data_IF_299772492904
#
_entry.id   IF_299772492904
#
_cell.length_a   1.000
_cell.length_b   1.000
_cell.length_c   1.000
_cell.angle_alpha   90.00
_cell.angle_beta   90.00
_cell.angle_gamma   90.00
#
_symmetry.space_group_name_H-M   'P 1'
#
loop_
_entity.id
_entity.type
_entity.pdbx_description
1 polymer ?
2 non-polymer ?
3 water ?
#
# COMPACT_ATOMS: atom_id res chain seq x y z
N UNK A 2 -6.50 -4.81 -14.27
CA UNK A 2 -6.66 -3.72 -13.25
C UNK A 2 -6.93 -2.37 -13.94
N UNK A 3 -7.92 -1.66 -13.42
CA UNK A 3 -8.42 -0.42 -14.05
C UNK A 3 -7.40 0.71 -14.00
N UNK A 4 -7.57 1.72 -14.84
CA UNK A 4 -6.71 2.90 -14.82
C UNK A 4 -6.70 3.62 -13.48
N UNK A 5 -7.82 3.56 -12.77
CA UNK A 5 -7.96 4.21 -11.48
C UNK A 5 -7.70 3.24 -10.30
N UNK A 6 -6.99 2.13 -10.54
CA UNK A 6 -6.53 1.25 -9.46
C UNK A 6 -5.87 2.08 -8.37
N UNK A 7 -6.29 1.84 -7.13
CA UNK A 7 -5.68 2.49 -5.99
C UNK A 7 -4.33 1.88 -5.68
N UNK A 8 -3.42 2.69 -5.19
CA UNK A 8 -2.19 2.15 -4.66
C UNK A 8 -2.46 1.07 -3.62
N UNK A 9 -3.43 1.27 -2.72
CA UNK A 9 -3.61 0.27 -1.67
C UNK A 9 -4.00 -1.08 -2.27
N UNK A 10 -4.80 -1.06 -3.34
CA UNK A 10 -5.20 -2.30 -4.00
C UNK A 10 -4.00 -2.99 -4.66
N UNK A 11 -3.18 -2.20 -5.35
CA UNK A 11 -1.96 -2.72 -5.94
C UNK A 11 -1.06 -3.36 -4.89
N UNK A 12 -0.88 -2.67 -3.77
CA UNK A 12 -0.05 -3.22 -2.69
C UNK A 12 -0.63 -4.54 -2.19
N UNK A 13 -1.95 -4.62 -2.00
CA UNK A 13 -2.57 -5.87 -1.57
C UNK A 13 -2.36 -6.98 -2.61
N UNK A 14 -2.45 -6.67 -3.90
CA UNK A 14 -2.16 -7.67 -4.92
C UNK A 14 -0.73 -8.18 -4.78
N UNK A 15 0.23 -7.30 -4.54
CA UNK A 15 1.61 -7.75 -4.33
C UNK A 15 1.75 -8.59 -3.07
N UNK A 16 1.13 -8.13 -2.00
CA UNK A 16 1.22 -8.78 -0.71
C UNK A 16 0.58 -10.15 -0.67
N UNK A 17 -0.44 -10.36 -1.48
CA UNK A 17 -1.16 -11.62 -1.47
C UNK A 17 -0.29 -12.77 -1.98
N UNK A 18 0.68 -12.43 -2.82
CA UNK A 18 1.52 -13.43 -3.48
C UNK A 18 2.83 -13.54 -2.72
N UNK A 19 3.05 -14.67 -2.05
CA UNK A 19 4.25 -14.81 -1.21
C UNK A 19 5.54 -14.89 -2.02
N UNK A 20 5.45 -15.09 -3.33
CA UNK A 20 6.64 -15.04 -4.17
C UNK A 20 7.20 -13.63 -4.32
N UNK A 21 6.49 -12.62 -3.82
CA UNK A 21 6.95 -11.24 -3.81
C UNK A 21 7.63 -10.83 -2.51
N UNK A 22 7.81 -11.78 -1.60
CA UNK A 22 8.20 -11.44 -0.24
C UNK A 22 9.61 -10.87 -0.12
N UNK A 23 10.41 -10.99 -1.17
CA UNK A 23 11.72 -10.37 -1.23
C UNK A 23 11.69 -8.85 -1.39
N UNK A 24 10.54 -8.29 -1.78
CA UNK A 24 10.40 -6.84 -1.79
C UNK A 24 9.22 -6.29 -0.99
N UNK A 25 8.19 -7.09 -0.72
CA UNK A 25 7.07 -6.60 0.09
C UNK A 25 6.39 -7.80 0.71
N UNK A 26 6.04 -7.72 2.00
CA UNK A 26 5.47 -8.88 2.68
C UNK A 26 4.59 -8.49 3.84
N UNK A 27 3.53 -9.29 4.04
CA UNK A 27 2.83 -9.27 5.30
C UNK A 27 3.80 -9.74 6.39
N UNK A 28 3.88 -9.03 7.51
CA UNK A 28 4.86 -9.37 8.52
C UNK A 28 4.44 -10.53 9.41
N UNK A 29 3.14 -10.85 9.42
CA UNK A 29 2.60 -11.84 10.33
C UNK A 29 1.96 -11.26 11.57
N UNK A 30 2.12 -9.96 11.81
CA UNK A 30 1.47 -9.31 12.93
C UNK A 30 0.19 -8.66 12.40
N UNK A 31 -0.95 -9.35 12.51
CA UNK A 31 -2.21 -8.79 12.04
C UNK A 31 -2.17 -8.37 10.58
N UNK A 32 -2.52 -7.11 10.32
CA UNK A 32 -2.57 -6.50 9.01
C UNK A 32 -1.34 -5.66 8.68
N UNK A 33 -0.24 -5.92 9.39
CA UNK A 33 1.00 -5.19 9.19
C UNK A 33 1.77 -5.73 7.98
N UNK A 34 2.39 -4.82 7.24
CA UNK A 34 3.20 -5.17 6.08
C UNK A 34 4.45 -4.30 6.05
N UNK A 35 5.47 -4.83 5.40
CA UNK A 35 6.75 -4.15 5.29
C UNK A 35 7.17 -4.05 3.82
N UNK A 36 7.62 -2.85 3.45
CA UNK A 36 8.25 -2.63 2.17
C UNK A 36 9.73 -2.93 2.34
N UNK A 37 10.10 -4.15 1.98
CA UNK A 37 11.46 -4.63 2.13
C UNK A 37 12.39 -3.94 1.15
N UNK A 38 11.92 -3.76 -0.09
CA UNK A 38 12.64 -2.98 -1.13
C UNK A 38 11.72 -1.86 -1.63
N UNK A 39 11.68 -0.73 -0.90
CA UNK A 39 10.71 0.31 -1.24
C UNK A 39 10.81 0.82 -2.67
N UNK A 40 12.03 0.97 -3.20
CA UNK A 40 12.15 1.46 -4.56
C UNK A 40 11.70 0.41 -5.59
N UNK A 41 11.79 -0.87 -5.25
CA UNK A 41 11.27 -1.90 -6.15
C UNK A 41 9.75 -1.88 -6.19
N UNK A 42 9.11 -1.71 -5.04
CA UNK A 42 7.66 -1.55 -4.99
C UNK A 42 7.25 -0.35 -5.85
N UNK A 43 7.98 0.76 -5.71
CA UNK A 43 7.67 1.93 -6.50
C UNK A 43 7.88 1.70 -7.99
N UNK A 44 8.94 0.98 -8.37
CA UNK A 44 9.18 0.70 -9.77
C UNK A 44 8.01 -0.09 -10.37
N UNK A 45 7.54 -1.08 -9.61
CA UNK A 45 6.44 -1.91 -10.09
C UNK A 45 5.13 -1.10 -10.19
N UNK A 46 4.91 -0.19 -9.25
CA UNK A 46 3.75 0.71 -9.32
C UNK A 46 3.86 1.59 -10.56
N UNK A 47 5.05 2.09 -10.85
CA UNK A 47 5.26 2.86 -12.08
C UNK A 47 4.94 2.08 -13.34
N UNK A 48 5.31 0.80 -13.36
CA UNK A 48 4.96 -0.04 -14.50
C UNK A 48 3.45 -0.17 -14.61
N UNK A 49 2.80 -0.45 -13.49
CA UNK A 49 1.34 -0.62 -13.48
C UNK A 49 0.62 0.62 -14.03
N UNK A 50 1.11 1.80 -13.66
CA UNK A 50 0.44 3.05 -14.00
C UNK A 50 1.05 3.73 -15.24
N UNK A 51 2.03 3.09 -15.88
CA UNK A 51 2.77 3.70 -16.99
C UNK A 51 3.29 5.09 -16.63
N UNK A 52 3.97 5.12 -15.49
CA UNK A 52 4.62 6.31 -14.94
C UNK A 52 6.08 5.94 -14.66
N UNK A 53 6.93 5.97 -15.69
CA UNK A 53 8.30 5.48 -15.52
C UNK A 53 9.17 6.29 -14.57
N UNK A 54 8.77 7.52 -14.25
CA UNK A 54 9.51 8.32 -13.27
C UNK A 54 9.01 8.09 -11.83
N UNK A 55 8.19 7.06 -11.61
CA UNK A 55 7.76 6.75 -10.26
C UNK A 55 8.95 6.42 -9.37
N UNK A 56 8.85 6.76 -8.09
CA UNK A 56 9.83 6.41 -7.11
C UNK A 56 9.16 6.33 -5.75
N UNK A 57 9.92 5.90 -4.73
CA UNK A 57 9.33 5.73 -3.41
C UNK A 57 8.96 7.06 -2.77
N UNK A 58 9.69 8.14 -3.04
CA UNK A 58 9.27 9.44 -2.51
C UNK A 58 7.82 9.73 -2.91
N UNK A 59 7.51 9.50 -4.18
CA UNK A 59 6.16 9.73 -4.67
C UNK A 59 5.14 8.74 -4.08
N UNK A 60 5.48 7.46 -4.10
CA UNK A 60 4.57 6.43 -3.60
C UNK A 60 4.25 6.70 -2.12
N UNK A 61 5.28 7.08 -1.37
CA UNK A 61 5.11 7.29 0.07
C UNK A 61 4.15 8.45 0.37
N UNK A 62 3.98 9.41 -0.54
CA UNK A 62 2.96 10.46 -0.31
C UNK A 62 1.60 9.84 -0.18
N UNK A 63 1.31 8.81 -0.99
CA UNK A 63 0.02 8.14 -0.92
C UNK A 63 -0.12 7.32 0.34
N UNK A 64 0.94 6.64 0.78
CA UNK A 64 0.89 5.98 2.07
C UNK A 64 0.52 6.98 3.16
N UNK A 65 1.11 8.17 3.12
CA UNK A 65 0.81 9.18 4.11
C UNK A 65 -0.62 9.69 3.99
N UNK A 66 -1.12 9.88 2.78
CA UNK A 66 -2.52 10.24 2.63
C UNK A 66 -3.43 9.18 3.26
N UNK A 67 -3.09 7.89 3.06
CA UNK A 67 -3.89 6.83 3.65
C UNK A 67 -3.81 6.82 5.19
N UNK A 68 -2.62 7.00 5.76
CA UNK A 68 -2.55 6.94 7.21
C UNK A 68 -3.10 8.20 7.86
N UNK A 69 -2.99 9.36 7.22
CA UNK A 69 -3.61 10.55 7.77
C UNK A 69 -5.11 10.43 7.81
N UNK A 70 -5.68 9.67 6.87
CA UNK A 70 -7.11 9.42 6.84
C UNK A 70 -7.54 8.22 7.64
N UNK A 71 -6.63 7.53 8.31
CA UNK A 71 -6.99 6.40 9.13
C UNK A 71 -7.42 5.16 8.37
N UNK A 72 -6.97 5.04 7.12
CA UNK A 72 -7.17 3.83 6.33
C UNK A 72 -6.01 2.85 6.56
N UNK A 73 -4.82 3.42 6.70
CA UNK A 73 -3.64 2.71 7.18
C UNK A 73 -3.17 3.38 8.47
N UNK A 74 -2.22 2.73 9.13
CA UNK A 74 -1.42 3.35 10.17
C UNK A 74 0.03 3.10 9.87
N UNK A 75 0.88 4.08 10.17
CA UNK A 75 2.32 3.89 10.07
C UNK A 75 2.80 3.37 11.42
N UNK A 76 3.58 2.30 11.39
CA UNK A 76 4.06 1.71 12.62
C UNK A 76 5.25 2.52 13.19
N UNK A 77 5.07 2.97 14.42
CA UNK A 77 6.04 3.84 15.08
C UNK A 77 7.36 3.13 15.33
N UNK A 78 8.46 3.89 15.21
CA UNK A 78 9.79 3.36 15.47
C UNK A 78 10.28 2.40 14.42
N UNK A 79 9.50 2.20 13.36
CA UNK A 79 9.90 1.33 12.28
C UNK A 79 10.02 2.13 11.01
N UNK A 80 10.83 1.60 10.11
CA UNK A 80 10.97 2.15 8.80
C UNK A 80 10.28 1.21 7.85
N UNK A 81 9.45 1.80 7.01
CA UNK A 81 8.78 1.10 5.93
C UNK A 81 7.76 0.06 6.36
N UNK A 82 7.22 0.20 7.57
CA UNK A 82 6.20 -0.72 8.09
C UNK A 82 4.88 0.03 8.31
N UNK A 83 3.82 -0.54 7.74
CA UNK A 83 2.48 0.05 7.78
C UNK A 83 1.49 -1.04 8.12
N UNK A 84 0.26 -0.66 8.44
CA UNK A 84 -0.80 -1.63 8.62
C UNK A 84 -2.10 -1.11 8.06
N UNK A 85 -2.93 -2.03 7.57
CA UNK A 85 -4.32 -1.71 7.28
C UNK A 85 -5.10 -1.63 8.57
N UNK A 86 -6.02 -0.68 8.63
CA UNK A 86 -6.92 -0.51 9.76
C UNK A 86 -8.16 -1.39 9.60
N UNK A 87 -8.45 -2.12 10.68
CA UNK A 87 -9.58 -3.01 10.83
C UNK A 87 -10.65 -2.25 11.60
N UNK A 88 -11.57 -1.62 10.88
CA UNK A 88 -12.54 -0.73 11.50
C UNK A 88 -13.70 -0.45 10.55
N UNK A 89 -14.93 -0.33 11.08
CA UNK A 89 -16.08 -0.06 10.21
C UNK A 89 -15.89 1.09 9.21
N UNK A 90 -15.42 2.23 9.69
CA UNK A 90 -15.33 3.41 8.83
C UNK A 90 -14.26 3.23 7.75
N UNK A 91 -13.11 2.67 8.12
CA UNK A 91 -12.07 2.42 7.14
C UNK A 91 -12.57 1.46 6.04
N UNK A 92 -13.36 0.47 6.44
CA UNK A 92 -13.85 -0.50 5.46
C UNK A 92 -14.69 0.17 4.39
N UNK A 93 -15.49 1.18 4.76
CA UNK A 93 -16.25 1.91 3.74
C UNK A 93 -15.33 2.53 2.69
N UNK A 94 -14.22 3.11 3.12
CA UNK A 94 -13.29 3.70 2.17
C UNK A 94 -12.70 2.65 1.24
N UNK A 95 -12.40 1.47 1.78
CA UNK A 95 -11.89 0.36 0.98
C UNK A 95 -12.94 -0.18 0.00
N UNK A 96 -14.20 -0.15 0.41
CA UNK A 96 -15.29 -0.74 -0.36
C UNK A 96 -15.56 0.05 -1.60
N UNK A 97 -15.20 1.33 -1.55
CA UNK A 97 -15.46 2.18 -2.66
C UNK A 97 -14.16 2.85 -3.09
N UNK A 98 -13.23 2.05 -3.67
CA UNK A 98 -11.98 2.63 -4.09
C UNK A 98 -12.14 3.61 -5.25
N UNK A 99 -13.37 3.72 -5.77
CA UNK A 99 -13.69 4.72 -6.79
C UNK A 99 -14.88 5.58 -6.36
X LIG B 1 -6.93 7.29 -8.78
X LIG B 1 -6.36 7.18 -10.10
X LIG B 1 -6.28 6.32 -7.80
X LIG B 1 -4.88 6.12 -8.03
X LIG C 1 -9.39 5.43 -0.77
X LIG C 1 -10.70 6.01 -0.75
X LIG C 1 -9.50 4.00 -0.27
X LIG C 1 -10.19 3.20 -1.26
X LIG D 1 0.88 -14.10 1.57
X LIG D 1 2.11 -13.70 2.21
X LIG D 1 -0.18 -14.35 2.64
X LIG D 1 0.28 -15.43 3.46
#
# INVERSE_FOLDING_TARGET
SMRGALQLWQFLVALLDDPTNAHFIAWTGRGMEFKLIEPEEVARLWGIQKNRPAMNYDKLSRSLRYYYEKGIMQKVAGERYVYKFVCEPEALFSLAFPDNQRPALKAEFDRPVSEEDTVPLSHLDESPAYLPELA
EDO C1 O1 C2 O2
EDO C1 O1 C2 O2
EDO C1 O1 C2 O2
#
